data_IF_880843756429
#
_entry.id   IF_880843756429
#
_cell.length_a   1.000
_cell.length_b   1.000
_cell.length_c   1.000
_cell.angle_alpha   90.00
_cell.angle_beta   90.00
_cell.angle_gamma   90.00
#
_symmetry.space_group_name_H-M   'P 1'
#
loop_
_entity.id
_entity.type
_entity.pdbx_description
1 polymer ?
#
# COMPACT_ATOMS: atom_id res chain seq x y z
N UNK A 1 -16.00 2.84 48.43
CA UNK A 1 -17.16 3.49 47.28
C UNK A 1 -17.79 2.16 47.04
N UNK A 2 -19.51 2.66 47.40
CA UNK A 2 -20.42 1.94 47.49
C UNK A 2 -20.40 0.96 46.21
N UNK A 3 -20.96 -0.32 46.43
CA UNK A 3 -21.39 -0.98 44.94
C UNK A 3 -22.41 -0.92 44.05
N UNK A 4 -23.14 0.69 44.37
CA UNK A 4 -23.79 1.24 43.01
C UNK A 4 -23.05 2.08 42.38
N UNK A 5 -21.72 2.45 42.86
CA UNK A 5 -20.76 3.38 41.86
C UNK A 5 -19.97 2.40 41.07
N UNK A 6 -19.43 1.40 41.32
CA UNK A 6 -18.75 0.75 40.59
C UNK A 6 -19.55 -0.08 39.42
N UNK A 7 -20.97 -0.35 39.41
CA UNK A 7 -22.40 -0.81 38.55
C UNK A 7 -22.59 0.15 37.60
N UNK A 8 -22.68 1.41 38.09
CA UNK A 8 -22.60 2.59 37.35
C UNK A 8 -21.70 2.84 36.41
N UNK A 9 -20.31 2.76 36.48
CA UNK A 9 -19.46 2.97 36.12
C UNK A 9 -18.62 1.72 35.49
N UNK A 10 -19.25 0.81 35.17
CA UNK A 10 -19.04 -1.09 34.64
C UNK A 10 -20.05 0.12 33.39
N UNK A 11 -21.10 0.19 33.66
CA UNK A 11 -22.80 0.58 32.70
C UNK A 11 -22.18 0.84 31.61
N UNK A 12 -21.56 2.76 32.33
CA UNK A 12 -21.29 3.56 31.69
C UNK A 12 -19.67 3.06 30.20
N UNK A 13 -19.07 2.67 31.03
CA UNK A 13 -18.05 1.62 30.34
C UNK A 13 -18.71 0.56 29.45
N UNK A 14 -19.43 -0.14 29.16
CA UNK A 14 -20.11 -1.44 28.36
C UNK A 14 -20.67 -0.18 27.24
N UNK A 15 -21.49 1.12 27.59
CA UNK A 15 -22.26 1.91 26.50
C UNK A 15 -21.14 1.90 25.80
N UNK A 16 -20.43 2.71 26.25
CA UNK A 16 -19.27 3.28 25.68
C UNK A 16 -18.59 2.78 24.70
N UNK A 17 -18.52 1.14 24.71
CA UNK A 17 -17.80 0.41 24.18
C UNK A 17 -18.46 0.30 22.49
N UNK A 18 -20.11 -0.06 23.45
CA UNK A 18 -21.06 -0.24 22.00
C UNK A 18 -20.70 0.50 21.16
N UNK A 19 -20.91 1.82 21.74
CA UNK A 19 -21.02 3.32 20.59
C UNK A 19 -20.04 3.35 19.68
N UNK A 20 -19.10 2.86 20.06
CA UNK A 20 -17.85 3.28 19.75
C UNK A 20 -17.65 1.65 18.71
N UNK A 21 -17.95 0.22 18.90
CA UNK A 21 -18.44 -0.20 17.78
C UNK A 21 -19.52 -0.74 16.59
N UNK A 22 -20.30 0.06 16.87
CA UNK A 22 -21.36 0.56 16.14
C UNK A 22 -20.67 1.77 14.99
N UNK A 23 -20.05 2.58 15.99
CA UNK A 23 -19.63 3.97 14.98
C UNK A 23 -18.31 3.10 13.86
N UNK A 24 -17.57 2.27 14.63
CA UNK A 24 -16.47 1.84 13.95
C UNK A 24 -17.73 1.10 12.20
N UNK A 25 -18.48 0.29 12.79
CA UNK A 25 -18.79 -0.79 11.71
C UNK A 25 -19.87 0.50 10.72
N UNK A 26 -20.14 1.51 11.06
CA UNK A 26 -20.95 2.29 10.27
C UNK A 26 -19.86 2.98 9.52
N UNK A 27 -18.87 3.79 10.27
CA UNK A 27 -17.42 3.96 9.21
C UNK A 27 -17.16 3.08 8.14
N UNK A 28 -16.94 1.73 8.50
CA UNK A 28 -16.20 0.79 7.81
C UNK A 28 -17.71 0.90 6.67
N UNK A 29 -19.01 0.55 6.78
CA UNK A 29 -19.61 0.57 5.75
C UNK A 29 -19.51 1.74 5.00
N UNK A 30 -19.80 3.08 5.23
CA UNK A 30 -19.59 4.50 4.72
C UNK A 30 -18.67 4.67 3.86
N UNK A 31 -17.25 4.32 4.38
CA UNK A 31 -15.96 4.00 3.70
C UNK A 31 -16.28 2.95 2.46
N UNK A 32 -16.70 1.71 2.84
CA UNK A 32 -16.92 0.68 1.39
C UNK A 32 -18.04 1.25 0.27
N UNK A 33 -18.78 1.84 0.25
CA UNK A 33 -20.08 2.41 -0.11
C UNK A 33 -19.49 3.99 -1.09
N UNK A 34 -18.79 4.32 -0.53
CA UNK A 34 -17.92 4.91 -1.39
C UNK A 34 -16.52 4.64 -2.27
N UNK A 35 -15.88 3.80 -1.80
CA UNK A 35 -14.82 2.72 -2.89
C UNK A 35 -16.22 2.60 -3.77
N UNK A 36 -16.91 1.81 -3.53
CA UNK A 36 -18.04 1.26 -4.53
C UNK A 36 -18.44 2.33 -5.49
N UNK A 37 -18.91 3.49 -4.83
CA UNK A 37 -19.39 4.50 -5.37
C UNK A 37 -18.20 4.89 -6.59
N UNK A 38 -17.36 5.32 -6.27
CA UNK A 38 -15.70 5.77 -6.37
C UNK A 38 -15.34 5.03 -7.64
N UNK A 39 -14.98 3.69 -7.72
CA UNK A 39 -15.05 2.57 -8.51
C UNK A 39 -16.14 2.78 -9.71
N UNK A 40 -17.41 2.51 -9.39
CA UNK A 40 -18.28 2.82 -10.19
C UNK A 40 -18.11 3.90 -11.08
N UNK A 41 -17.94 5.10 -10.62
CA UNK A 41 -17.47 6.39 -11.12
C UNK A 41 -16.50 6.46 -12.20
N UNK A 42 -15.48 5.72 -12.08
CA UNK A 42 -14.07 5.12 -13.19
C UNK A 42 -14.52 4.44 -13.90
N UNK A 43 -15.37 3.53 -14.04
CA UNK A 43 -15.96 2.36 -15.11
C UNK A 43 -15.79 1.29 -14.36
N UNK A 44 -15.14 0.93 -12.98
CA UNK A 44 -14.03 -0.17 -12.10
C UNK A 44 -15.02 -1.43 -11.70
N UNK A 45 -14.97 -1.84 -11.82
CA UNK A 45 -15.48 -3.58 -11.14
C UNK A 45 -14.93 -3.23 -9.96
N UNK A 46 -16.11 -3.39 -8.92
CA UNK A 46 -16.02 -3.65 -7.24
C UNK A 46 -16.18 -5.14 -6.83
N UNK A 47 -14.95 -5.93 -5.84
CA UNK A 47 -16.03 -6.73 -5.29
C UNK A 47 -15.14 -6.57 -4.09
N UNK A 48 -16.08 -6.19 -3.28
CA UNK A 48 -16.46 -6.34 -1.63
C UNK A 48 -15.77 -7.78 -0.86
N UNK A 49 -15.77 -8.93 -1.43
CA UNK A 49 -15.55 -10.04 -0.55
C UNK A 49 -14.34 -10.02 -0.31
N UNK A 50 -13.55 -11.35 0.16
CA UNK A 50 -12.14 -11.82 0.77
C UNK A 50 -12.12 -12.55 -0.22
N UNK A 51 -10.29 -12.21 -1.11
CA UNK A 51 -9.85 -13.00 -1.86
C UNK A 51 -8.38 -13.27 -1.04
N UNK A 52 -8.40 -14.27 -0.65
CA UNK A 52 -7.43 -15.18 0.18
C UNK A 52 -6.34 -15.69 -1.14
N UNK A 53 -6.40 -15.69 -2.28
CA UNK A 53 -5.23 -15.99 -3.27
C UNK A 53 -4.49 -15.02 -3.63
N UNK A 54 -5.01 -13.96 -3.51
CA UNK A 54 -4.17 -12.11 -3.35
C UNK A 54 -2.78 -12.33 -3.41
N UNK A 55 -2.40 -12.83 -2.51
CA UNK A 55 -0.91 -12.92 -2.14
C UNK A 55 -0.14 -13.79 -2.91
N UNK A 56 -0.87 -14.87 -3.51
CA UNK A 56 -0.21 -15.69 -4.60
C UNK A 56 0.11 -15.28 -5.76
N UNK A 57 -1.00 -14.16 -6.19
CA UNK A 57 -1.44 -13.79 -7.63
C UNK A 57 0.16 -12.99 -7.66
N UNK A 58 0.17 -11.98 -5.97
CA UNK A 58 1.18 -10.41 -6.18
C UNK A 58 2.33 -11.24 -5.63
N UNK A 59 2.19 -12.65 -5.56
CA UNK A 59 3.69 -13.21 -4.51
C UNK A 59 5.21 -12.02 -5.01
N UNK A 60 5.71 -11.74 -5.68
CA UNK A 60 6.53 -10.35 -6.26
C UNK A 60 7.27 -9.88 -4.85
N UNK A 61 6.05 -9.30 -4.35
CA UNK A 61 5.69 -7.94 -3.76
C UNK A 61 6.16 -8.33 -2.19
N UNK A 62 7.13 -7.96 -1.53
CA UNK A 62 7.17 -8.23 -0.26
C UNK A 62 6.27 -7.94 0.55
N UNK A 63 5.13 -7.42 0.86
CA UNK A 63 4.36 -6.44 1.50
C UNK A 63 3.25 -8.17 1.73
N UNK A 64 3.47 -8.77 0.70
CA UNK A 64 2.58 -10.19 0.56
C UNK A 64 3.14 -11.73 1.25
N UNK A 65 4.29 -11.22 1.29
CA UNK A 65 5.28 -12.81 2.00
C UNK A 65 5.47 -12.09 3.58
N UNK A 66 4.41 -11.88 4.18
CA UNK A 66 4.56 -11.11 5.25
C UNK A 66 3.83 -11.58 6.14
N UNK A 67 3.65 -12.67 7.70
CA UNK A 67 2.60 -12.55 8.36
C UNK A 67 1.70 -14.33 7.62
N UNK A 68 0.93 -14.32 8.41
CA UNK A 68 -0.33 -14.99 8.35
C UNK A 68 -2.02 -14.61 8.14
N UNK A 69 -2.49 -15.33 7.89
CA UNK A 69 -4.12 -14.84 7.38
C UNK A 69 -4.02 -13.68 7.07
N UNK A 70 -3.82 -13.88 5.41
CA UNK A 70 -3.97 -13.07 4.19
C UNK A 70 -4.89 -12.85 3.54
N UNK A 71 -5.48 -11.84 2.94
CA UNK A 71 -6.27 -11.60 1.95
C UNK A 71 -6.74 -10.30 2.22
N UNK A 72 -6.68 -10.07 0.46
CA UNK A 72 -7.47 -8.71 0.30
C UNK A 72 -8.98 -8.63 -0.24
N UNK A 73 -9.40 -7.45 0.22
CA UNK A 73 -11.09 -7.12 0.14
C UNK A 73 -11.26 -5.78 -0.58
N UNK A 74 -12.29 -5.17 -0.49
CA UNK A 74 -12.89 -4.65 -1.37
C UNK A 74 -12.32 -3.74 -3.00
N UNK A 75 -11.88 -5.23 -3.54
CA UNK A 75 -10.80 -5.31 -4.42
C UNK A 75 -12.01 -4.20 -5.67
N UNK A 76 -11.23 -3.24 -6.42
CA UNK A 76 -11.41 -2.28 -7.87
C UNK A 76 -10.77 -2.84 -8.61
N UNK A 77 -10.95 -3.46 -10.06
CA UNK A 77 -10.14 -3.60 -11.16
C UNK A 77 -11.12 -3.31 -12.21
N UNK A 78 -10.10 -2.22 -12.85
CA UNK A 78 -10.85 -1.77 -14.09
C UNK A 78 -9.25 -1.24 -15.28
N UNK A 79 -9.41 -0.26 -15.56
CA UNK A 79 -8.55 0.12 -16.77
C UNK A 79 -8.69 1.65 -16.48
N UNK A 80 -7.02 2.76 -15.81
CA UNK A 80 -6.90 3.99 -15.86
C UNK A 80 -6.03 4.40 -16.49
N UNK A 81 -6.50 5.32 -17.86
CA UNK A 81 -5.54 5.88 -19.14
C UNK A 81 -4.06 5.08 -18.98
N UNK A 82 -5.32 3.67 -19.88
CA UNK A 82 -4.85 2.97 -20.85
C UNK A 82 -3.84 2.06 -20.03
N UNK A 83 -4.00 1.63 -17.85
CA UNK A 83 -3.47 0.90 -17.50
C UNK A 83 -3.99 0.13 -17.00
N UNK A 84 -4.05 -1.10 -16.88
CA UNK A 84 -4.79 -2.34 -16.44
C UNK A 84 -4.51 -2.27 -14.69
N UNK A 85 -5.50 -1.54 -13.52
CA UNK A 85 -5.47 -1.39 -12.27
C UNK A 85 -6.21 -2.36 -11.43
N UNK A 86 -5.68 -2.30 -10.39
CA UNK A 86 -6.02 -3.64 -9.38
C UNK A 86 -5.63 -2.96 -7.75
N UNK A 87 -7.04 -2.14 -7.48
CA UNK A 87 -6.70 -1.78 -5.99
C UNK A 87 -7.27 -2.04 -5.04
N UNK A 88 -7.14 -2.12 -3.97
CA UNK A 88 -7.83 -3.13 -2.51
C UNK A 88 -7.28 -2.84 -1.12
N UNK A 89 -8.20 -3.31 -0.42
CA UNK A 89 -7.55 -3.10 0.89
C UNK A 89 -6.73 -4.73 1.35
N UNK A 90 -5.90 -4.46 1.95
CA UNK A 90 -5.44 -6.10 2.65
C UNK A 90 -5.25 -6.20 4.25
N UNK A 91 -5.26 -6.89 4.41
CA UNK A 91 -5.07 -7.40 5.71
C UNK A 91 -4.33 -8.83 6.17
N UNK A 92 -3.17 -8.61 7.03
CA UNK A 92 -2.58 -9.72 7.26
C UNK A 92 -2.58 -9.44 8.63
N UNK A 93 -1.73 -10.58 9.84
CA UNK A 93 -1.56 -10.57 11.35
C UNK A 93 -0.09 -11.02 11.50
N UNK A 94 0.34 -10.69 12.07
CA UNK A 94 1.86 -11.09 12.74
C UNK A 94 1.60 -11.54 14.28
N UNK A 95 2.86 -12.40 14.18
CA UNK A 95 2.77 -12.52 16.16
C UNK A 95 2.26 -13.55 16.45
N UNK A 96 1.65 -14.50 17.69
CA UNK A 96 1.20 -15.65 18.51
C UNK A 96 0.39 -15.04 19.50
N UNK A 97 -0.51 -15.59 20.29
CA UNK A 97 -1.36 -15.25 21.56
C UNK A 97 -1.65 -13.84 21.76
N UNK A 98 -0.72 -13.29 22.65
CA UNK A 98 -1.69 -11.66 22.94
C UNK A 98 -0.54 -10.87 22.62
N UNK A 99 0.49 -11.13 21.76
CA UNK A 99 1.57 -10.30 20.90
C UNK A 99 0.65 -10.53 19.56
N UNK A 100 -0.53 -10.53 19.05
CA UNK A 100 -1.05 -10.63 17.77
C UNK A 100 -1.51 -9.49 17.60
N UNK A 101 -0.67 -8.72 16.03
CA UNK A 101 -1.03 -7.81 15.32
C UNK A 101 -1.64 -7.68 14.48
N UNK A 102 -2.89 -7.00 14.00
CA UNK A 102 -3.72 -7.20 12.81
C UNK A 102 -2.96 -5.79 11.99
N UNK A 103 -2.71 -6.21 10.80
CA UNK A 103 -2.10 -5.35 9.74
C UNK A 103 -3.52 -4.69 8.89
N UNK A 104 -3.71 -3.52 8.77
CA UNK A 104 -4.35 -3.18 7.56
C UNK A 104 -3.40 -2.05 6.67
N UNK A 105 -3.69 -2.76 5.63
CA UNK A 105 -3.57 -1.62 4.04
C UNK A 105 -4.43 -1.37 3.11
N UNK A 106 -3.80 -0.20 2.26
CA UNK A 106 -4.49 -0.39 1.16
C UNK A 106 -3.55 -0.25 0.06
N UNK A 107 -3.54 -1.21 -0.87
CA UNK A 107 -2.77 -1.63 -2.11
C UNK A 107 -3.60 -0.74 -3.49
N UNK A 108 -2.75 -0.21 -4.04
CA UNK A 108 -2.87 -0.30 -5.80
C UNK A 108 -1.80 -0.43 -6.60
N UNK A 109 -2.05 -1.67 -7.43
CA UNK A 109 -1.48 -2.09 -8.50
C UNK A 109 -1.31 -1.98 -10.00
N UNK A 110 -0.77 -1.68 -10.89
CA UNK A 110 -0.81 -1.43 -12.09
C UNK A 110 0.10 -2.22 -12.75
N UNK A 111 -0.56 -2.28 -14.01
CA UNK A 111 0.43 -3.29 -15.00
C UNK A 111 1.32 -2.16 -15.80
N UNK A 112 2.63 -2.76 -15.43
CA UNK A 112 3.10 -2.09 -16.73
C UNK A 112 3.51 -3.03 -17.78
N UNK A 113 3.19 -2.03 -18.93
CA UNK A 113 3.25 -3.14 -20.49
C UNK A 113 4.18 -2.95 -20.59
N UNK A 114 6.13 -3.07 -19.94
CA UNK A 114 7.10 -3.28 -20.39
C UNK A 114 7.73 -4.30 -18.95
N UNK A 115 9.27 -4.99 -19.39
CA UNK A 115 9.54 -5.93 -18.25
C UNK A 115 11.17 -4.87 -17.07
N UNK A 116 9.98 -4.77 -16.06
CA UNK A 116 10.46 -4.44 -14.57
C UNK A 116 11.58 -5.63 -14.10
N UNK A 117 12.73 -5.24 -13.23
CA UNK A 117 13.55 -5.57 -12.43
C UNK A 117 12.79 -5.42 -10.91
N UNK A 118 13.55 -6.00 -10.33
CA UNK A 118 12.83 -5.99 -8.64
C UNK A 118 13.45 -4.58 -7.78
N UNK A 119 12.63 -3.77 -7.26
CA UNK A 119 13.41 -2.48 -7.02
C UNK A 119 12.25 -2.01 -5.82
N UNK A 120 12.55 -1.83 -4.59
CA UNK A 120 12.01 -1.32 -3.56
C UNK A 120 12.43 0.10 -2.98
N UNK A 121 11.48 0.81 -3.48
CA UNK A 121 11.45 2.48 -2.52
C UNK A 121 10.61 2.68 -1.15
N UNK A 122 11.22 2.92 -0.38
CA UNK A 122 10.49 3.39 0.89
C UNK A 122 11.06 4.19 1.78
N UNK A 123 9.85 5.52 1.40
CA UNK A 123 10.60 6.65 2.98
C UNK A 123 10.83 6.41 4.55
N UNK A 124 11.71 6.81 4.58
CA UNK A 124 12.36 6.66 5.90
C UNK A 124 11.51 7.12 7.16
N UNK A 125 11.56 6.15 8.25
CA UNK A 125 10.44 5.80 9.33
C UNK A 125 9.36 5.52 8.69
N UNK A 126 9.17 5.54 7.68
CA UNK A 126 8.07 4.31 7.16
C UNK A 126 8.23 2.88 6.73
N UNK A 127 7.74 1.60 7.59
CA UNK A 127 7.92 0.23 7.37
C UNK A 127 9.31 0.13 8.23
N UNK A 128 9.81 0.62 9.56
CA UNK A 128 11.11 0.20 10.31
C UNK A 128 10.90 -1.38 11.32
N UNK A 129 10.15 -1.89 10.48
CA UNK A 129 9.48 -3.17 10.72
C UNK A 129 9.46 -4.66 10.30
N UNK A 130 10.05 -4.25 8.55
CA UNK A 130 9.80 -4.99 7.61
C UNK A 130 11.28 -5.36 7.27
N UNK A 131 12.11 -5.87 8.23
CA UNK A 131 13.18 -6.70 7.85
C UNK A 131 12.58 -7.99 7.02
N UNK A 132 11.97 -7.95 5.90
CA UNK A 132 12.19 -8.86 5.19
C UNK A 132 13.09 -9.21 3.63
N UNK A 133 13.73 -8.49 3.43
CA UNK A 133 15.00 -8.39 2.13
C UNK A 133 16.16 -8.83 3.20
N UNK A 134 16.21 -9.50 3.49
CA UNK A 134 17.96 -10.24 4.04
C UNK A 134 18.83 -9.78 2.27
N UNK A 135 20.11 -8.92 2.30
CA UNK A 135 21.14 -9.17 1.54
C UNK A 135 21.08 -7.67 0.68
N UNK A 136 20.84 -6.95 0.83
CA UNK A 136 20.76 -5.68 -0.25
C UNK A 136 21.12 -4.83 0.56
N UNK A 137 22.09 -3.97 0.36
CA UNK A 137 22.60 -2.66 0.57
C UNK A 137 21.68 -1.16 0.34
N UNK A 138 21.46 -0.64 1.38
CA UNK A 138 20.73 0.78 0.20
C UNK A 138 21.61 1.78 -0.73
N UNK A 139 20.87 1.80 -1.74
CA UNK A 139 20.99 2.62 -3.20
C UNK A 139 21.56 4.28 -2.64
N UNK A 140 22.20 4.54 -2.27
CA UNK A 140 22.71 5.96 -2.20
C UNK A 140 22.82 7.00 -3.88
N UNK A 141 22.28 8.12 -3.71
CA UNK A 141 22.41 9.07 -5.27
C UNK A 141 23.20 10.10 -4.71
N UNK A 142 24.40 10.25 -5.21
CA UNK A 142 25.38 11.58 -4.29
C UNK A 142 24.99 12.81 -5.92
N UNK A 143 24.23 12.57 -7.06
CA UNK A 143 23.74 13.82 -7.21
C UNK A 143 22.13 14.13 -6.68
N UNK A 144 21.66 13.26 -5.78
CA UNK A 144 20.71 13.69 -4.76
C UNK A 144 20.69 13.43 -3.83
N UNK A 145 21.19 14.11 -2.91
CA UNK A 145 21.23 13.84 -1.49
C UNK A 145 20.68 13.73 -0.12
N UNK A 146 19.29 15.06 -0.99
CA UNK A 146 17.85 14.83 -0.38
C UNK A 146 16.92 13.54 -0.51
N UNK A 147 16.96 13.25 -1.94
CA UNK A 147 16.57 11.79 -2.02
C UNK A 147 17.00 10.44 -1.11
N UNK A 148 18.19 10.48 -0.80
CA UNK A 148 18.75 9.59 -0.47
C UNK A 148 18.68 9.62 1.14
N UNK A 149 18.67 10.61 1.69
CA UNK A 149 18.40 10.98 3.41
C UNK A 149 17.00 10.83 3.61
N UNK A 150 16.21 10.77 2.47
CA UNK A 150 14.11 11.09 3.02
C UNK A 150 13.77 8.91 2.15
N UNK A 151 14.42 8.54 1.51
CA UNK A 151 14.12 7.76 0.81
C UNK A 151 15.56 6.44 0.86
N UNK A 152 15.00 5.20 1.17
CA UNK A 152 15.81 3.93 1.53
C UNK A 152 15.10 2.79 -0.14
N UNK A 153 16.85 2.65 -0.77
CA UNK A 153 16.31 1.91 -2.12
C UNK A 153 16.51 0.54 -2.13
N UNK A 154 16.08 -0.27 -2.38
CA UNK A 154 16.32 -1.39 -2.22
C UNK A 154 16.23 -2.05 -3.69
N UNK A 155 17.57 -2.83 -4.74
CA UNK A 155 17.51 -3.51 -5.79
C UNK A 155 18.24 -4.61 -5.76
N UNK A 156 17.97 -6.08 -6.18
CA UNK A 156 19.32 -7.21 -6.45
C UNK A 156 20.24 -6.57 -8.04
N UNK A 157 19.64 -5.27 -8.73
CA UNK A 157 20.40 -5.09 -9.95
C UNK A 157 20.41 -3.69 -9.27
N UNK A 158 21.56 -3.12 -8.85
CA UNK A 158 22.04 -1.53 -8.45
C UNK A 158 22.26 -0.79 -9.99
N UNK A 159 22.59 -1.37 -10.82
CA UNK A 159 23.22 -0.39 -11.96
C UNK A 159 21.34 0.10 -12.88
N UNK A 160 20.75 -0.77 -13.02
CA UNK A 160 19.62 -0.87 -13.27
C UNK A 160 18.56 0.32 -12.17
N UNK A 161 18.61 -0.33 -11.10
CA UNK A 161 18.07 0.84 -10.43
C UNK A 161 18.62 2.66 -10.43
N UNK A 162 19.74 2.42 -10.42
CA UNK A 162 20.05 3.53 -10.66
C UNK A 162 19.87 4.23 -12.07
N UNK A 163 19.95 3.69 -13.41
CA UNK A 163 19.07 4.29 -14.39
C UNK A 163 18.04 3.97 -14.50
N UNK A 164 16.69 3.42 -13.58
CA UNK A 164 15.38 3.95 -13.51
C UNK A 164 15.28 5.32 -12.61
N UNK A 165 15.61 5.22 -11.27
CA UNK A 165 15.70 6.47 -10.49
C UNK A 165 16.60 7.32 -11.22
N UNK A 166 16.15 8.14 -12.60
CA UNK A 166 16.01 9.35 -12.86
C UNK A 166 15.72 10.32 -12.39
N UNK A 167 16.73 11.69 -12.16
CA UNK A 167 16.53 12.84 -11.30
C UNK A 167 15.39 13.51 -11.47
N UNK A 168 14.33 13.26 -12.75
CA UNK A 168 13.02 13.73 -13.10
C UNK A 168 12.63 12.53 -11.71
N UNK A 169 12.20 11.38 -11.91
CA UNK A 169 11.82 10.44 -11.39
C UNK A 169 11.77 10.63 -9.24
N UNK A 170 13.38 10.89 -8.94
CA UNK A 170 13.56 11.06 -7.91
C UNK A 170 13.16 12.67 -7.14
N UNK A 171 12.72 13.25 -7.80
CA UNK A 171 12.15 14.58 -7.69
C UNK A 171 10.52 14.43 -7.34
N UNK A 172 9.97 13.82 -8.11
CA UNK A 172 8.58 12.97 -8.27
C UNK A 172 8.75 12.43 -6.98
N UNK A 173 8.98 11.74 -6.57
CA UNK A 173 9.23 10.33 -5.25
C UNK A 173 9.40 11.76 -3.98
N UNK A 174 10.01 12.57 -4.01
CA UNK A 174 10.36 13.94 -2.90
C UNK A 174 9.05 14.50 -2.71
N UNK A 175 8.30 14.62 -3.94
CA UNK A 175 7.01 15.67 -3.65
C UNK A 175 5.85 14.71 -3.01
N UNK A 176 5.76 13.52 -3.12
CA UNK A 176 5.03 12.52 -2.67
C UNK A 176 5.57 11.49 -1.78
N UNK A 177 6.10 11.71 -0.55
CA UNK A 177 6.73 10.56 0.49
C UNK A 177 6.39 9.93 1.22
N UNK A 178 4.85 9.84 0.76
CA UNK A 178 4.07 9.20 1.38
C UNK A 178 3.80 7.68 1.36
N UNK A 179 4.24 6.81 0.03
CA UNK A 179 3.99 5.62 -0.39
C UNK A 179 5.46 4.74 -0.54
N UNK A 180 5.24 3.68 0.01
CA UNK A 180 6.27 2.67 -0.79
C UNK A 180 5.63 2.36 -2.04
N UNK A 181 6.69 2.35 -2.79
CA UNK A 181 6.28 1.57 -3.93
C UNK A 181 7.57 0.85 -3.99
N UNK A 182 7.02 -0.42 -5.15
CA UNK A 182 7.59 -1.50 -5.52
C UNK A 182 7.27 -1.85 -6.82
N UNK A 183 8.61 -2.28 -7.03
CA UNK A 183 8.78 -3.10 -8.84
C UNK A 183 8.60 -4.39 -9.04
N UNK A 184 7.35 -5.02 -9.16
CA UNK A 184 7.95 -6.33 -9.89
C UNK A 184 8.39 -6.49 -11.20
N UNK A 185 7.99 -7.95 -11.55
CA UNK A 185 8.81 -7.93 -13.01
C UNK A 185 7.40 -7.41 -14.37
N UNK A 186 6.28 -7.22 -14.26
CA UNK A 186 5.70 -6.37 -15.14
C UNK A 186 4.47 -6.01 -14.05
N UNK A 187 4.90 -5.01 -12.97
CA UNK A 187 3.29 -4.70 -12.28
C UNK A 187 4.38 -3.54 -11.48
N UNK A 188 3.69 -1.98 -11.32
CA UNK A 188 4.36 -1.95 -9.92
C UNK A 188 3.41 -1.50 -8.85
N UNK A 189 3.36 -1.52 -7.46
CA UNK A 189 2.58 -1.87 -6.57
C UNK A 189 3.40 -0.16 -5.55
N UNK A 190 1.84 0.04 -5.82
CA UNK A 190 1.91 1.13 -4.39
C UNK A 190 1.13 0.23 -2.94
N UNK A 191 1.90 0.83 -1.72
CA UNK A 191 1.29 0.34 -0.72
C UNK A 191 1.70 1.93 0.60
N UNK A 192 0.83 1.85 1.87
CA UNK A 192 0.70 2.67 2.79
C UNK A 192 0.32 1.81 4.05
N UNK A 193 1.19 1.86 5.34
CA UNK A 193 0.72 1.09 6.32
C UNK A 193 -0.60 1.28 7.03
N UNK A 194 -1.05 2.43 6.21
CA UNK A 194 -2.88 2.61 6.64
C UNK A 194 -3.46 2.52 5.71
N UNK A 195 -5.46 2.28 5.80
CA UNK A 195 -6.22 2.21 4.67
C UNK A 195 -6.30 3.69 4.11
N UNK A 196 -6.51 3.77 2.78
CA UNK A 196 -6.86 5.00 1.83
C UNK A 196 -8.38 5.25 2.59
N UNK A 197 -8.60 6.62 1.96
CA UNK A 197 -9.85 6.78 1.74
C UNK A 197 -9.98 7.47 0.51
N UNK A 198 -11.16 7.63 -0.21
CA UNK A 198 -11.22 7.89 -1.72
C UNK A 198 -10.08 9.17 -1.89
N UNK A 199 -9.83 10.14 -1.87
CA UNK A 199 -8.72 11.02 -1.88
C UNK A 199 -7.52 10.44 -1.94
N UNK A 200 -7.04 9.31 -0.84
CA UNK A 200 -5.99 8.86 -0.84
C UNK A 200 -5.49 7.70 -1.98
N UNK A 201 -6.95 7.42 -2.39
CA UNK A 201 -6.47 5.95 -3.77
C UNK A 201 -6.95 7.17 -5.11
N UNK A 202 -7.07 8.09 -5.01
CA UNK A 202 -7.07 9.57 -6.13
C UNK A 202 -5.72 9.65 -6.39
N UNK A 203 -4.91 9.99 -4.82
CA UNK A 203 -3.79 10.09 -4.94
C UNK A 203 -2.54 9.10 -5.67
N UNK A 204 -3.04 8.11 -4.73
CA UNK A 204 -1.93 6.72 -5.13
C UNK A 204 -2.06 6.68 -6.92
N UNK A 205 -3.21 6.95 -7.16
CA UNK A 205 -3.41 6.98 -9.13
C UNK A 205 -2.48 7.38 -9.78
N UNK A 206 -2.98 8.63 -9.03
CA UNK A 206 -2.00 10.16 -9.90
C UNK A 206 -0.54 10.40 -9.69
N UNK A 207 -0.13 9.79 -8.83
CA UNK A 207 1.28 8.92 -7.93
C UNK A 207 1.76 8.27 -9.30
N UNK A 208 1.47 6.91 -9.55
CA UNK A 208 1.90 6.13 -10.33
C UNK A 208 1.68 6.11 -11.58
N UNK A 209 0.72 7.15 -11.73
CA UNK A 209 1.00 7.79 -13.21
C UNK A 209 1.90 8.22 -13.61
N UNK A 210 2.41 9.12 -12.92
CA UNK A 210 3.79 10.04 -12.33
C UNK A 210 4.75 9.58 -12.45
N UNK A 211 4.75 8.09 -11.73
CA UNK A 211 5.84 7.21 -12.01
C UNK A 211 6.65 6.64 -13.19
N UNK A 212 5.10 6.04 -13.80
CA UNK A 212 5.34 5.31 -15.12
C UNK A 212 5.42 6.56 -16.07
N UNK A 213 4.98 7.61 -16.28
CA UNK A 213 5.35 8.79 -17.22
C UNK A 213 7.00 9.19 -17.05
N UNK A 214 7.54 8.84 -15.89
CA UNK A 214 8.84 9.20 -15.83
C UNK A 214 9.93 8.29 -15.47
N UNK A 215 9.32 6.54 -16.39
CA UNK A 215 10.52 5.68 -16.62
C UNK A 215 11.29 5.87 -17.81
N UNK A 216 12.50 5.48 -18.05
CA UNK A 216 13.25 6.01 -19.08
C UNK A 216 12.65 5.03 -20.32
N UNK A 217 12.61 5.92 -21.67
CA UNK A 217 11.56 5.62 -22.66
C UNK A 217 12.37 4.10 -23.20
N UNK A 218 13.32 3.72 -22.92
CA UNK A 218 14.32 2.12 -23.51
C UNK A 218 13.43 1.36 -22.68
N UNK A 219 12.67 1.40 -21.89
CA UNK A 219 11.93 0.63 -20.97
C UNK A 219 10.61 -0.16 -21.81
N UNK A 220 10.39 0.81 -23.17
CA UNK A 220 8.81 0.67 -23.99
C UNK A 220 8.96 0.26 -24.79
N UNK A 221 10.40 0.27 -25.24
CA UNK A 221 10.71 -0.46 -27.22
C UNK A 221 11.24 -1.43 -27.13
N UNK A 222 10.92 -2.84 -26.12
CA UNK A 222 11.10 -3.76 -26.00
C UNK A 222 10.37 -4.71 -26.95
#
# INVERSE_FOLDING_TARGET
MGTGVIVTIIAAVIILIIIGAISAHIWEKKRREGMAAWAAAKGFKFNPERDHGIDRRYHVFDCFNNGRNRYGYNIMEGIFHDMEICAFDYRYTTGSGKHRTTHNLSIVIVNAATHLKKLLIRPEGLWDKLAGAVGFNDIDFADSPEFSKKFYVKSPDEAWAREVLTPALRQHLLNHPKFVLEFGQNNLMICKKRRFDIAGYEAAFLFLEGVLDRLPEKLWTG
#
